data_IF_993894061752
#
_entry.id   IF_993894061752
#
_cell.length_a   1.000
_cell.length_b   1.000
_cell.length_c   1.000
_cell.angle_alpha   90.00
_cell.angle_beta   90.00
_cell.angle_gamma   90.00
#
_symmetry.space_group_name_H-M   'P 1'
#
loop_
_entity.id
_entity.type
_entity.pdbx_description
1 polymer ?
#
# COMPACT_ATOMS: atom_id res chain seq x y z
N UNK A 1 8.34 -9.40 0.55
CA UNK A 1 6.83 -8.87 -0.08
C UNK A 1 6.53 -9.58 -1.02
N UNK A 2 5.28 -9.46 -1.62
CA UNK A 2 5.31 -9.88 -2.92
C UNK A 2 5.96 -9.40 -4.20
N UNK A 3 6.12 -8.40 -3.91
CA UNK A 3 7.35 -7.62 -5.18
C UNK A 3 8.94 -7.79 -4.59
N UNK A 4 9.67 -9.19 -4.47
CA UNK A 4 10.75 -9.80 -3.38
C UNK A 4 11.35 -10.55 -4.51
N UNK A 5 11.00 -10.79 -5.99
CA UNK A 5 11.88 -11.36 -6.94
C UNK A 5 13.14 -11.49 -7.38
N UNK A 6 14.27 -12.16 -7.16
CA UNK A 6 15.40 -12.24 -6.90
C UNK A 6 16.22 -12.84 -7.90
N UNK A 7 16.83 -12.46 -8.93
CA UNK A 7 17.29 -12.75 -10.26
C UNK A 7 18.93 -12.73 -10.05
N UNK A 8 19.71 -13.69 -10.27
CA UNK A 8 20.89 -13.44 -9.90
C UNK A 8 21.48 -13.31 -8.84
N UNK A 9 20.94 -13.47 -8.09
CA UNK A 9 21.18 -13.17 -6.73
C UNK A 9 20.91 -11.91 -6.08
N UNK A 10 20.67 -10.93 -7.26
CA UNK A 10 19.88 -9.70 -7.01
C UNK A 10 18.60 -9.40 -7.13
N UNK A 11 17.81 -8.14 -5.99
CA UNK A 11 16.57 -7.99 -5.98
C UNK A 11 16.20 -7.09 -6.71
N UNK A 12 15.07 -7.03 -7.54
CA UNK A 12 15.07 -6.61 -9.57
C UNK A 12 14.32 -5.19 -8.96
N UNK A 13 13.61 -5.34 -7.85
CA UNK A 13 12.53 -4.40 -7.08
C UNK A 13 12.75 -4.14 -5.71
N UNK A 14 14.25 -3.42 -5.01
CA UNK A 14 15.11 -3.64 -3.94
C UNK A 14 14.05 -2.51 -3.22
N UNK A 15 13.20 -3.37 -1.99
CA UNK A 15 12.44 -2.25 -1.03
C UNK A 15 12.87 -2.66 0.73
N UNK A 16 14.17 -2.33 0.79
CA UNK A 16 14.98 -2.25 1.69
C UNK A 16 14.29 -1.49 3.15
N UNK A 17 14.38 -1.98 4.13
CA UNK A 17 13.48 -1.26 5.15
C UNK A 17 12.06 -1.63 5.33
N UNK A 18 11.10 -0.54 5.82
CA UNK A 18 9.60 -0.74 6.06
C UNK A 18 8.86 -0.55 4.85
N UNK A 19 7.93 -1.45 4.36
CA UNK A 19 7.20 -1.33 3.07
C UNK A 19 6.12 -0.86 3.81
N UNK A 20 4.99 -0.30 3.16
CA UNK A 20 3.91 0.74 3.21
C UNK A 20 2.86 -0.38 3.43
N UNK A 21 2.93 -1.53 2.58
CA UNK A 21 1.22 -2.53 2.63
C UNK A 21 1.78 -3.36 4.00
N UNK A 22 2.94 -4.23 4.28
CA UNK A 22 3.26 -4.52 5.73
C UNK A 22 2.62 -3.80 6.95
N UNK A 23 2.90 -2.62 7.26
CA UNK A 23 2.90 -1.34 8.04
C UNK A 23 1.05 -1.15 7.96
N UNK A 24 0.57 -1.18 7.07
CA UNK A 24 -0.93 -1.28 7.27
C UNK A 24 -1.50 -2.78 7.80
N UNK A 25 -1.04 -3.70 7.36
CA UNK A 25 -1.37 -5.09 7.50
C UNK A 25 -1.33 -5.28 9.04
N UNK A 26 0.09 -4.93 9.43
CA UNK A 26 0.23 -4.72 10.97
C UNK A 26 -0.54 -3.49 12.05
N UNK A 27 -0.61 -2.62 11.45
CA UNK A 27 -1.57 -1.86 12.07
C UNK A 27 -3.52 -2.61 12.10
N UNK A 28 -3.57 -2.99 11.15
CA UNK A 28 -5.13 -3.93 11.12
C UNK A 28 -4.98 -5.44 11.94
N UNK A 29 -3.72 -6.17 12.03
CA UNK A 29 -4.09 -7.20 12.76
C UNK A 29 -3.84 -6.49 14.39
N UNK A 30 -3.08 -5.76 14.65
CA UNK A 30 -3.22 -5.15 15.97
C UNK A 30 -4.53 -4.61 16.61
N UNK A 31 -5.29 -3.58 15.46
CA UNK A 31 -6.10 -3.33 15.81
C UNK A 31 -7.76 -4.53 15.88
N UNK A 32 -7.34 -5.13 15.14
CA UNK A 32 -8.62 -6.10 15.15
C UNK A 32 -8.36 -7.23 16.40
N UNK A 33 -6.93 -7.79 16.85
CA UNK A 33 -7.05 -8.36 17.94
C UNK A 33 -7.11 -7.91 19.09
N UNK A 34 -6.99 -6.72 19.16
CA UNK A 34 -7.42 -5.26 20.67
C UNK A 34 -9.13 -5.40 20.44
N UNK A 35 -9.69 -5.54 19.26
CA UNK A 35 -11.39 -5.57 19.35
C UNK A 35 -11.71 -6.74 19.73
N UNK A 36 -11.28 -7.58 19.25
CA UNK A 36 -11.59 -9.43 19.65
C UNK A 36 -10.74 -9.75 21.32
N UNK A 37 -9.74 -9.16 21.87
CA UNK A 37 -9.42 -9.35 23.11
C UNK A 37 -10.40 -8.20 23.89
N UNK A 38 -11.35 -7.47 23.79
CA UNK A 38 -11.93 -6.63 24.45
C UNK A 38 -13.01 -7.01 24.27
N UNK A 39 -13.65 -7.66 23.59
CA UNK A 39 -14.99 -8.52 23.40
C UNK A 39 -14.75 -9.79 24.08
N UNK A 40 -13.71 -10.43 24.30
CA UNK A 40 -13.17 -11.58 24.87
C UNK A 40 -13.20 -11.43 26.05
N UNK A 41 -13.35 -10.34 26.47
CA UNK A 41 -12.82 -10.05 28.00
C UNK A 41 -11.58 -10.25 28.74
N UNK A 42 -10.01 -10.19 27.54
CA UNK A 42 -9.15 -10.64 27.76
C UNK A 42 -8.01 -9.40 28.28
N UNK A 43 -8.35 -8.78 29.82
CA UNK A 43 -7.91 -7.92 30.46
C UNK A 43 -6.36 -7.24 30.30
N UNK A 44 -5.45 -8.64 30.24
CA UNK A 44 -4.13 -8.80 30.07
C UNK A 44 -3.46 -8.13 28.51
N UNK A 45 -4.14 -8.80 27.70
CA UNK A 45 -3.74 -8.92 26.51
C UNK A 45 -3.98 -6.58 25.89
N UNK A 46 -5.20 -6.57 26.36
CA UNK A 46 -5.57 -5.57 26.35
C UNK A 46 -5.15 -4.07 26.92
N UNK A 47 -4.28 -4.67 28.34
CA UNK A 47 -3.33 -3.62 28.91
C UNK A 47 -2.37 -3.35 28.50
N UNK A 48 -1.85 -4.40 27.92
CA UNK A 48 -0.23 -4.32 26.75
C UNK A 48 -0.37 -3.36 25.91
N UNK A 49 -1.41 -4.07 24.70
CA UNK A 49 -1.59 -3.57 23.87
C UNK A 49 -2.53 -2.12 23.18
N UNK A 50 -2.94 -1.92 24.38
CA UNK A 50 -4.12 -0.57 24.09
C UNK A 50 -3.09 0.56 23.41
N UNK A 51 -2.11 0.80 23.33
CA UNK A 51 -1.77 1.96 22.92
C UNK A 51 -0.81 1.58 21.56
N UNK A 52 -0.58 0.59 21.33
CA UNK A 52 0.07 0.11 19.91
C UNK A 52 -0.39 0.42 19.09
N UNK A 53 -1.65 1.22 18.71
CA UNK A 53 -2.59 1.12 17.59
C UNK A 53 -2.43 2.69 17.24
N UNK A 54 -2.53 3.42 18.55
CA UNK A 54 -2.36 5.06 18.15
C UNK A 54 -0.77 5.38 17.98
N UNK A 55 0.20 4.56 18.44
CA UNK A 55 1.62 5.13 18.17
C UNK A 55 1.85 4.36 16.74
N UNK A 56 1.47 3.22 16.27
CA UNK A 56 1.76 2.93 15.19
C UNK A 56 1.28 3.81 14.17
N UNK A 57 -0.32 4.46 14.09
CA UNK A 57 -0.76 5.49 13.23
C UNK A 57 -0.33 6.56 13.10
N UNK A 58 0.28 7.43 14.38
CA UNK A 58 1.24 8.76 13.65
C UNK A 58 2.61 8.31 13.89
N UNK A 59 3.12 7.15 14.23
CA UNK A 59 4.39 6.65 13.39
C UNK A 59 4.48 6.66 11.80
N UNK A 60 3.04 6.19 11.40
CA UNK A 60 3.34 5.73 9.72
C UNK A 60 2.89 6.69 9.19
N UNK A 61 1.89 8.06 9.39
CA UNK A 61 1.59 9.28 9.43
C UNK A 61 2.84 9.91 8.91
N UNK A 62 3.58 10.34 9.77
CA UNK A 62 4.80 10.86 10.26
C UNK A 62 6.02 10.26 9.45
N UNK A 63 5.92 9.28 9.04
CA UNK A 63 7.13 8.66 7.99
C UNK A 63 6.69 7.99 6.56
N UNK A 64 5.19 8.20 6.34
CA UNK A 64 5.22 7.45 5.43
C UNK A 64 3.81 8.78 4.27
N UNK A 65 3.49 9.42 5.06
CA UNK A 65 2.69 10.20 4.24
C UNK A 65 3.79 11.47 3.38
N UNK A 66 3.74 11.88 2.32
CA UNK A 66 4.51 12.85 1.31
C UNK A 66 3.33 13.94 1.39
N UNK A 67 3.63 14.91 2.41
CA UNK A 67 2.63 15.88 1.91
C UNK A 67 2.50 16.80 1.24
N UNK A 68 3.78 17.25 0.34
CA UNK A 68 4.04 17.77 -0.82
C UNK A 68 2.83 16.96 -2.13
N UNK A 69 3.32 15.81 -1.93
CA UNK A 69 3.07 14.37 -3.29
C UNK A 69 1.71 14.47 -2.82
N UNK A 70 1.32 14.41 -1.95
CA UNK A 70 0.07 14.08 -1.37
C UNK A 70 -0.25 12.58 -1.77
N UNK A 71 0.56 11.59 -1.25
CA UNK A 71 -0.03 10.26 -1.49
C UNK A 71 1.12 9.28 -0.83
N UNK A 72 1.41 8.31 -0.25
CA UNK A 72 2.18 7.36 0.74
C UNK A 72 3.32 7.36 -0.23
N UNK A 73 4.52 7.00 0.87
CA UNK A 73 5.82 6.51 0.55
C UNK A 73 5.78 4.98 0.64
N UNK A 74 6.42 4.71 -0.97
CA UNK A 74 6.20 3.21 -1.33
C UNK A 74 6.34 2.22 -0.10
N UNK A 75 8.23 2.56 0.57
CA UNK A 75 8.93 2.11 1.39
C UNK A 75 9.90 3.20 2.16
N UNK A 76 10.02 3.18 3.39
CA UNK A 76 11.06 3.71 4.47
C UNK A 76 12.22 3.12 5.10
N UNK A 77 12.93 3.86 4.78
CA UNK A 77 14.21 3.19 5.81
C UNK A 77 15.37 4.10 6.22
N UNK A 78 16.11 3.84 6.87
CA UNK A 78 17.03 5.08 7.63
C UNK A 78 17.97 6.28 6.87
N UNK A 79 17.50 5.71 5.40
CA UNK A 79 18.53 6.72 5.21
C UNK A 79 17.41 7.34 3.47
N UNK A 80 16.67 6.83 3.34
CA UNK A 80 15.50 6.65 1.96
C UNK A 80 14.17 6.62 2.40
N UNK A 81 13.78 7.73 1.76
CA UNK A 81 11.91 7.56 1.90
C UNK A 81 11.71 7.44 0.07
N UNK A 82 10.92 6.42 0.01
CA UNK A 82 10.39 5.93 -1.66
C UNK A 82 9.28 6.94 -1.96
N UNK A 83 9.43 7.57 -3.20
CA UNK A 83 8.30 8.44 -3.34
C UNK A 83 7.75 7.65 -4.47
N UNK A 84 8.12 6.57 -5.02
CA UNK A 84 7.90 5.81 -6.17
C UNK A 84 6.13 5.11 -6.24
N UNK A 85 5.42 5.73 -6.96
CA UNK A 85 3.90 5.55 -7.27
C UNK A 85 3.51 3.72 -7.61
N UNK A 86 3.72 3.44 -6.71
CA UNK A 86 3.07 1.67 -6.64
C UNK A 86 1.82 1.49 -6.09
N UNK A 87 1.03 0.47 -5.98
CA UNK A 87 0.07 0.09 -6.16
C UNK A 87 -0.14 -0.09 -4.27
N UNK A 88 1.21 -0.64 -3.96
CA UNK A 88 1.10 -1.06 -2.59
C UNK A 88 0.77 0.17 -1.43
N UNK A 89 0.33 1.35 -2.01
CA UNK A 89 -0.28 2.13 -0.91
C UNK A 89 -1.99 2.09 -0.64
N UNK A 90 -2.38 1.24 -1.86
CA UNK A 90 -3.70 0.64 -1.64
C UNK A 90 -4.18 -0.09 -0.49
N UNK A 91 -3.48 -0.79 -0.27
CA UNK A 91 -3.80 -1.61 0.75
C UNK A 91 -4.18 -0.94 2.16
N UNK A 92 -3.53 0.32 2.55
CA UNK A 92 -3.25 1.28 3.67
C UNK A 92 -4.78 1.97 3.40
N UNK A 93 -5.24 2.04 2.07
CA UNK A 93 -6.36 2.53 1.92
C UNK A 93 -8.04 1.54 2.28
N UNK A 94 -7.34 0.28 1.82
CA UNK A 94 -8.59 -0.79 1.79
C UNK A 94 -8.99 -1.75 3.03
N UNK A 95 -7.99 -1.38 3.78
CA UNK A 95 -8.16 -2.39 5.09
C UNK A 95 -8.98 -1.82 6.00
N UNK A 96 -10.13 -2.24 7.06
CA UNK A 96 -11.01 -1.92 7.80
C UNK A 96 -10.47 -1.13 8.78
N UNK A 97 -9.32 -0.90 9.11
CA UNK A 97 -8.80 0.07 10.33
C UNK A 97 -8.12 0.98 9.56
N UNK A 98 -8.43 2.18 9.38
CA UNK A 98 -7.90 2.99 8.96
C UNK A 98 -6.89 4.14 9.51
N UNK A 99 -5.23 4.57 8.70
CA UNK A 99 -4.80 5.32 9.39
C UNK A 99 -4.97 6.57 8.89
N UNK A 100 -5.15 6.47 7.89
CA UNK A 100 -5.21 7.89 6.97
C UNK A 100 -6.43 8.64 7.23
N UNK A 101 -6.65 10.08 7.53
CA UNK A 101 -7.31 10.83 7.12
C UNK A 101 -8.46 10.78 5.91
N UNK A 102 -9.57 10.97 6.00
CA UNK A 102 -10.36 11.06 4.50
C UNK A 102 -10.20 11.93 3.36
N UNK A 103 -9.18 13.28 3.87
CA UNK A 103 -8.26 13.79 2.67
C UNK A 103 -7.37 13.04 2.02
N UNK A 104 -6.44 12.56 3.07
CA UNK A 104 -5.17 11.49 3.26
C UNK A 104 -5.77 10.69 1.90
N UNK A 105 -6.87 9.83 2.60
CA UNK A 105 -7.28 8.76 1.33
C UNK A 105 -7.92 8.91 0.26
N UNK A 106 -8.59 10.15 0.26
CA UNK A 106 -8.92 10.76 -1.10
C UNK A 106 -7.54 10.91 -2.06
N UNK A 107 -6.85 11.65 -1.24
CA UNK A 107 -5.76 12.00 -2.36
C UNK A 107 -4.94 10.80 -2.86
N UNK A 108 -4.43 10.04 -1.97
CA UNK A 108 -3.91 8.52 -2.33
C UNK A 108 -4.38 8.10 -3.44
N UNK A 109 -6.34 7.83 -3.58
CA UNK A 109 -7.01 7.00 -4.28
C UNK A 109 -6.93 7.83 -5.64
N UNK A 110 -6.98 9.23 -5.74
CA UNK A 110 -6.65 9.46 -6.82
C UNK A 110 -5.67 9.66 -7.14
N UNK A 111 -4.48 9.86 -6.91
CA UNK A 111 -2.52 9.56 -7.04
C UNK A 111 -2.76 7.92 -8.28
N UNK A 112 -3.37 7.10 -7.07
CA UNK A 112 -3.64 5.54 -7.94
C UNK A 112 -4.26 5.64 -9.45
N UNK A 113 -5.88 6.29 -9.12
CA UNK A 113 -6.41 6.38 -10.51
C UNK A 113 -5.31 7.09 -11.32
N UNK A 114 -4.60 8.00 -11.54
CA UNK A 114 -4.21 9.19 -11.72
C UNK A 114 -2.85 8.15 -12.98
N UNK A 115 -2.35 7.46 -12.29
CA UNK A 115 -1.04 6.48 -12.50
C UNK A 115 -1.06 5.71 -12.75
N UNK A 116 -2.00 4.62 -11.89
CA UNK A 116 -1.59 3.22 -12.21
C UNK A 116 -3.15 2.73 -12.84
N UNK A 117 -4.27 2.98 -12.53
CA UNK A 117 -5.61 2.45 -13.15
C UNK A 117 -5.23 2.26 -14.43
N UNK A 118 -5.99 1.28 -14.48
CA UNK A 118 -5.96 0.17 -15.82
C UNK A 118 -7.46 -0.60 -16.46
N UNK A 119 -7.98 -0.50 -17.28
CA UNK A 119 -9.17 -1.80 -17.69
C UNK A 119 -8.59 -3.09 -16.98
N UNK A 120 -7.31 -3.52 -16.43
CA UNK A 120 -6.92 -5.13 -16.33
C UNK A 120 -6.56 -5.05 -14.73
N UNK A 121 -7.15 -3.78 -14.23
CA UNK A 121 -5.95 -3.66 -12.65
C UNK A 121 -5.42 -2.27 -12.63
N UNK A 122 -4.53 -2.15 -11.12
CA UNK A 122 -3.14 -1.36 -11.29
C UNK A 122 -1.87 -2.02 -11.48
N UNK A 123 -1.20 -0.63 -12.46
CA UNK A 123 0.77 -1.42 -12.70
C UNK A 123 1.01 -1.14 -11.67
N UNK A 124 2.01 -1.89 -11.35
CA UNK A 124 2.91 -2.18 -10.44
C UNK A 124 4.09 -0.93 -10.13
N UNK A 125 3.99 -0.08 -11.00
CA UNK A 125 4.79 1.18 -11.34
C UNK A 125 4.08 2.12 -12.05
N UNK A 126 4.27 3.54 -12.00
CA UNK A 126 3.56 4.48 -12.82
C UNK A 126 4.47 4.19 -13.66
N UNK A 127 3.91 5.31 -14.82
CA UNK A 127 5.00 5.05 -16.28
C UNK A 127 5.17 6.56 -16.16
N UNK A 128 5.53 7.06 -16.14
CA UNK A 128 6.23 7.87 -15.50
C UNK A 128 7.44 8.12 -14.85
N UNK A 129 7.15 6.93 -14.12
CA UNK A 129 8.77 6.93 -13.76
C UNK A 129 9.70 6.32 -14.58
N UNK A 130 11.72 6.63 -14.43
CA UNK A 130 11.85 5.80 -15.85
C UNK A 130 12.43 4.28 -15.34
N UNK A 131 12.03 3.87 -14.74
CA UNK A 131 12.29 2.48 -14.75
C UNK A 131 11.40 1.82 -14.99
N UNK A 132 10.10 2.14 -15.39
CA UNK A 132 8.99 1.62 -15.97
C UNK A 132 8.71 0.68 -17.06
N UNK A 133 8.82 -0.37 -17.20
CA UNK A 133 8.57 -1.31 -18.24
C UNK A 133 7.26 -1.89 -18.83
N UNK A 134 6.79 -1.42 -19.90
CA UNK A 134 5.72 -1.61 -20.62
C UNK A 134 5.29 -3.01 -21.18
N UNK A 135 6.26 -3.58 -21.53
CA UNK A 135 6.73 -4.94 -22.22
C UNK A 135 7.18 -6.33 -21.40
N UNK A 136 6.08 -6.87 -21.53
CA UNK A 136 6.42 -8.41 -21.35
C UNK A 136 7.38 -9.69 -22.24
N UNK A 137 6.86 -9.23 -23.44
CA UNK A 137 7.65 -10.58 -24.27
C UNK A 137 9.08 -10.62 -24.77
N UNK A 138 10.08 -10.28 -23.94
CA UNK A 138 11.55 -10.53 -23.92
C UNK A 138 11.76 -11.93 -23.08
N UNK A 139 13.12 -11.58 -23.09
CA UNK A 139 13.67 -13.08 -22.01
C UNK A 139 12.94 -12.75 -20.68
N UNK A 140 13.10 -13.96 -19.71
CA UNK A 140 12.64 -13.87 -18.30
C UNK A 140 13.02 -12.89 -17.60
N UNK A 141 14.41 -12.68 -17.30
CA UNK A 141 14.34 -11.45 -16.63
C UNK A 141 13.94 -10.17 -16.66
N UNK A 142 13.62 -9.66 -18.41
CA UNK A 142 12.75 -8.41 -18.78
C UNK A 142 11.21 -8.91 -18.36
N UNK A 143 10.51 -10.20 -18.44
CA UNK A 143 9.41 -10.38 -18.09
C UNK A 143 9.29 -10.46 -17.04
N UNK A 144 10.38 -10.40 -16.01
CA UNK A 144 10.15 -10.37 -14.30
C UNK A 144 10.21 -9.22 -13.89
N UNK A 145 11.25 -8.35 -15.02
CA UNK A 145 11.36 -6.51 -15.05
C UNK A 145 9.86 -6.04 -14.93
N UNK A 146 9.33 -6.27 -15.99
CA UNK A 146 8.01 -5.68 -16.42
C UNK A 146 6.95 -6.24 -15.61
N UNK A 147 6.85 -7.21 -14.98
CA UNK A 147 5.92 -7.97 -13.39
C UNK A 147 6.10 -6.79 -12.59
N UNK A 148 7.51 -6.20 -11.96
CA UNK A 148 6.98 -5.29 -11.15
C UNK A 148 7.31 -4.06 -11.04
N UNK A 149 7.53 -3.65 -12.62
CA UNK A 149 7.75 -2.07 -13.03
C UNK A 149 7.13 -1.85 -13.93
N UNK A 150 5.88 -2.24 -14.43
CA UNK A 150 4.90 -1.88 -15.89
C UNK A 150 3.75 -3.01 -15.76
N UNK A 151 3.42 -4.02 -15.40
CA UNK A 151 2.43 -5.32 -15.65
C UNK A 151 1.33 -4.74 -14.95
N UNK A 152 0.10 -4.88 -15.51
CA UNK A 152 -1.34 -4.25 -14.41
C UNK A 152 -1.58 -5.73 -13.43
N UNK A 153 -1.99 -5.68 -12.60
CA UNK A 153 -2.26 -6.76 -11.41
C UNK A 153 -3.40 -6.58 -10.96
N UNK A 154 -4.59 -7.62 -10.65
CA UNK A 154 -5.90 -7.31 -10.45
C UNK A 154 -6.15 -7.27 -9.28
N UNK A 155 -5.34 -8.33 -8.32
CA UNK A 155 -5.12 -8.24 -6.86
C UNK A 155 -5.24 -7.11 -5.77
N UNK A 156 -4.61 -6.44 -6.49
CA UNK A 156 -4.36 -4.87 -5.73
C UNK A 156 -5.74 -4.02 -5.77
N UNK A 157 -6.40 -4.38 -6.80
CA UNK A 157 -7.87 -3.61 -7.13
C UNK A 157 -9.19 -3.60 -6.31
N UNK A 158 -8.75 -4.35 -5.87
CA UNK A 158 -9.90 -5.25 -4.47
C UNK A 158 -9.58 -4.13 -3.30
N UNK A 159 -8.61 -3.41 -2.70
CA UNK A 159 -8.10 -2.50 -1.91
C UNK A 159 -8.69 -1.12 -2.37
N UNK A 160 -8.42 -0.81 -3.73
CA UNK A 160 -8.28 0.43 -4.14
C UNK A 160 -10.00 0.77 -4.34
N UNK A 161 -10.95 -0.34 -4.90
CA UNK A 161 -12.42 -0.22 -4.68
C UNK A 161 -13.22 0.03 -2.97
N UNK A 162 -12.78 -0.81 -2.61
CA UNK A 162 -12.87 -1.25 -1.24
C UNK A 162 -12.71 0.49 -0.73
N UNK A 163 -11.43 1.07 -1.20
CA UNK A 163 -11.71 2.23 -0.44
C UNK A 163 -12.07 3.95 -1.63
N UNK A 164 -12.87 3.33 -2.40
CA UNK A 164 -13.32 4.14 -2.96
C UNK A 164 -14.50 4.14 -2.45
N UNK A 165 -15.02 2.94 -2.29
CA UNK A 165 -16.01 2.47 -1.29
C UNK A 165 -16.41 3.24 -0.14
N UNK A 166 -15.33 3.38 0.83
CA UNK A 166 -15.08 3.86 1.99
C UNK A 166 -15.63 5.59 2.08
N UNK A 167 -15.17 6.35 1.34
CA UNK A 167 -14.86 7.44 0.84
C UNK A 167 -16.63 7.79 0.19
N UNK A 168 -16.72 7.47 -0.74
CA UNK A 168 -17.76 8.19 -1.61
C UNK A 168 -19.49 7.39 -1.56
N UNK A 169 -18.82 6.22 -0.76
CA UNK A 169 -20.48 5.76 -0.28
C UNK A 169 -20.67 4.80 -2.21
N UNK A 170 -22.16 3.88 -2.02
CA UNK A 170 -22.32 3.02 -2.77
C UNK A 170 -22.30 3.56 -4.20
N UNK A 171 -22.86 4.63 -4.12
CA UNK A 171 -22.78 5.74 -5.61
C UNK A 171 -22.04 5.43 -6.28
N UNK A 172 -20.73 5.75 -5.98
CA UNK A 172 -19.63 5.65 -6.87
C UNK A 172 -18.94 4.76 -7.68
N UNK A 173 -19.69 3.62 -7.02
CA UNK A 173 -18.78 2.48 -7.90
C UNK A 173 -20.02 1.93 -8.87
N UNK A 174 -20.87 2.45 -9.09
CA UNK A 174 -21.42 2.43 -10.37
C UNK A 174 -21.56 3.31 -11.46
N UNK A 175 -20.90 4.20 -11.42
CA UNK A 175 -20.07 5.07 -12.25
C UNK A 175 -18.82 4.32 -13.11
#
# INVERSE_FOLDING_TARGET
TWMGTIVDGQALTPRRGYPVELQALWYNAVSYTLAVAKKQGDKAFVKEWKDAPEKTKKSFIEKFWLEEEGYLADYVNYDEVSKFIRPNMVVACGLDFKMLSEEQLVRTLLTVQQHLLTPRGLRTLSPRNPLYKSNYNEDQRSQDLASRNGSAWIWPLVFYVKGCFDVRGENYAAE
#
